data_IF_178150062648
#
_entry.id   IF_178150062648
#
_cell.length_a   1.000
_cell.length_b   1.000
_cell.length_c   1.000
_cell.angle_alpha   90.00
_cell.angle_beta   90.00
_cell.angle_gamma   90.00
#
_symmetry.space_group_name_H-M   'P 1'
#
loop_
_entity.id
_entity.type
_entity.pdbx_description
1 polymer ?
#
# COMPACT_ATOMS: atom_id res chain seq x y z
N UNK A 1 -10.00 3.50 7.45
CA UNK A 1 -8.97 2.96 8.10
C UNK A 1 -7.30 3.38 7.44
N UNK A 2 -6.56 3.38 8.57
CA UNK A 2 -5.52 4.04 8.23
C UNK A 2 -4.19 3.05 9.67
N UNK A 3 -3.40 2.75 8.68
CA UNK A 3 -2.15 1.73 9.55
C UNK A 3 -1.02 2.49 8.87
N UNK A 4 -0.32 2.58 10.74
CA UNK A 4 0.63 3.09 10.24
C UNK A 4 2.06 1.85 10.24
N UNK A 5 3.04 1.90 9.28
CA UNK A 5 4.13 1.37 9.32
C UNK A 5 5.67 1.95 9.00
N UNK A 6 6.49 0.74 9.74
CA UNK A 6 8.15 0.86 9.24
C UNK A 6 8.25 0.52 8.48
N UNK A 7 9.55 1.15 7.50
CA UNK A 7 10.28 -0.02 6.45
C UNK A 7 11.75 1.00 5.95
N UNK A 8 12.31 -0.26 6.53
CA UNK A 8 14.03 0.55 6.11
C UNK A 8 14.26 0.14 4.32
N UNK A 9 14.94 1.59 4.27
CA UNK A 9 15.02 1.68 2.83
C UNK A 9 16.69 2.81 2.75
N UNK A 10 17.16 2.09 1.99
CA UNK A 10 19.17 2.39 2.17
C UNK A 10 19.32 2.64 3.16
N UNK A 11 18.67 1.79 4.19
CA UNK A 11 19.38 2.02 5.73
C UNK A 11 19.02 2.93 6.47
N UNK A 12 17.68 3.68 5.96
CA UNK A 12 17.14 4.57 6.51
C UNK A 12 15.89 3.95 6.93
N UNK A 13 15.24 3.93 8.19
CA UNK A 13 13.68 3.81 8.51
C UNK A 13 13.00 4.77 8.37
N UNK A 14 11.72 4.51 7.20
CA UNK A 14 10.69 5.51 6.83
C UNK A 14 9.46 5.34 7.14
N UNK A 15 8.51 5.85 7.82
CA UNK A 15 7.15 5.96 8.89
C UNK A 15 6.74 6.11 7.43
N UNK A 16 5.76 5.10 7.53
CA UNK A 16 4.81 5.40 6.39
C UNK A 16 3.06 4.89 7.03
N UNK A 17 2.57 5.24 5.67
CA UNK A 17 0.81 5.38 6.08
C UNK A 17 0.27 3.97 5.23
N UNK A 18 -0.34 3.20 5.38
CA UNK A 18 -1.02 2.61 4.38
C UNK A 18 -2.84 2.87 4.86
N UNK A 19 -3.23 2.92 3.61
CA UNK A 19 -4.95 3.90 3.85
C UNK A 19 -5.59 3.08 2.74
N UNK A 20 -7.03 2.67 2.97
CA UNK A 20 -7.97 3.02 1.72
C UNK A 20 -8.19 3.76 1.10
N UNK A 21 -7.83 3.30 -0.42
CA UNK A 21 -8.29 4.77 -1.11
C UNK A 21 -9.59 5.07 -1.45
N UNK A 22 -10.46 6.24 -1.30
CA UNK A 22 -11.67 6.45 -1.39
C UNK A 22 -11.47 7.49 -3.29
N UNK A 23 -12.54 6.60 -3.59
CA UNK A 23 -12.57 6.81 -5.53
C UNK A 23 -13.62 5.91 -5.79
N UNK A 24 -13.46 6.03 -7.18
CA UNK A 24 -14.83 5.55 -7.69
C UNK A 24 -14.73 3.81 -8.63
N UNK A 25 -13.57 3.42 -7.96
CA UNK A 25 -12.76 2.44 -7.73
C UNK A 25 -12.69 1.83 -6.32
N UNK A 26 -13.36 0.68 -5.95
CA UNK A 26 -13.57 0.27 -4.45
C UNK A 26 -12.65 -0.37 -4.17
N UNK A 27 -11.36 -0.68 -3.33
CA UNK A 27 -10.57 -1.68 -3.12
C UNK A 27 -9.33 -0.98 -3.67
N UNK A 28 -8.53 0.10 -3.25
CA UNK A 28 -7.38 0.71 -3.66
C UNK A 28 -6.70 1.00 -2.10
N UNK A 29 -5.64 0.29 -2.09
CA UNK A 29 -4.57 0.43 -0.71
C UNK A 29 -3.91 1.60 -1.18
N UNK A 30 -3.57 2.66 -0.31
CA UNK A 30 -2.77 3.75 -1.05
C UNK A 30 -1.55 3.93 0.20
N UNK A 31 -0.01 3.82 -0.18
CA UNK A 31 0.94 3.76 0.47
C UNK A 31 1.73 5.08 0.22
N UNK A 32 1.86 6.18 1.38
CA UNK A 32 2.07 7.09 1.69
C UNK A 32 3.35 7.53 2.57
N UNK A 33 3.96 8.33 2.47
CA UNK A 33 5.04 9.02 3.64
C UNK A 33 3.80 9.49 4.97
N UNK A 34 4.38 9.57 5.82
CA UNK A 34 3.67 9.58 7.73
C UNK A 34 3.68 11.35 7.37
N UNK A 35 4.55 11.96 7.39
CA UNK A 35 5.05 13.10 7.60
C UNK A 35 4.69 14.13 6.43
N UNK A 36 4.51 13.65 5.67
CA UNK A 36 4.14 14.98 3.79
C UNK A 36 2.41 13.98 3.16
N UNK A 37 2.25 12.59 3.81
CA UNK A 37 1.39 12.41 3.10
C UNK A 37 1.22 11.94 1.31
N UNK A 38 2.92 12.46 1.38
CA UNK A 38 3.40 11.61 -0.59
C UNK A 38 2.59 10.23 -0.65
N UNK A 39 2.09 10.45 -1.45
CA UNK A 39 1.18 8.77 -2.15
C UNK A 39 2.77 8.06 -2.77
N UNK A 40 3.22 7.39 -2.41
CA UNK A 40 4.58 6.51 -3.27
C UNK A 40 4.11 4.72 -3.66
N UNK A 41 3.11 4.28 -3.34
CA UNK A 41 2.39 3.10 -3.83
C UNK A 41 0.60 3.25 -3.99
N UNK A 42 0.48 2.77 -4.99
CA UNK A 42 -1.35 2.30 -5.09
C UNK A 42 -1.08 0.89 -5.51
N UNK A 43 -2.08 0.16 -4.94
CA UNK A 43 -2.63 -1.05 -4.95
C UNK A 43 -3.90 -1.11 -5.15
N UNK A 44 -4.16 -1.73 -6.36
CA UNK A 44 -5.59 -2.34 -6.91
C UNK A 44 -6.06 -3.70 -6.59
N UNK A 45 -6.72 -3.84 -5.63
CA UNK A 45 -7.68 -4.96 -4.76
C UNK A 45 -8.57 -5.17 -5.43
N UNK A 46 -9.21 -4.92 -6.73
CA UNK A 46 -10.01 -5.47 -7.67
C UNK A 46 -9.75 -6.67 -8.15
N UNK A 47 -8.77 -7.18 -8.52
CA UNK A 47 -8.77 -8.86 -8.85
C UNK A 47 -8.54 -9.63 -7.98
N UNK A 48 -8.34 -9.28 -6.32
CA UNK A 48 -8.12 -10.07 -5.19
C UNK A 48 -9.51 -10.45 -5.18
N UNK A 49 -10.75 -9.86 -5.67
CA UNK A 49 -12.36 -9.85 -5.07
C UNK A 49 -12.72 -11.03 -6.16
N UNK A 50 -11.87 -11.65 -6.80
CA UNK A 50 -12.31 -12.96 -8.12
C UNK A 50 -12.13 -14.30 -6.99
N UNK A 51 -11.26 -14.35 -5.95
CA UNK A 51 -10.58 -15.68 -5.56
C UNK A 51 -11.42 -15.46 -3.63
N UNK A 52 -11.63 -14.75 -3.30
CA UNK A 52 -11.95 -14.80 -1.59
C UNK A 52 -12.92 -13.79 -1.25
N UNK A 53 -14.21 -13.86 -1.58
CA UNK A 53 -15.43 -13.00 -0.88
C UNK A 53 -14.98 -12.35 0.42
N UNK A 54 -14.40 -13.38 0.88
CA UNK A 54 -14.36 -13.03 2.88
C UNK A 54 -13.44 -12.37 3.27
N UNK A 55 -12.34 -12.08 2.10
CA UNK A 55 -11.55 -10.84 2.37
C UNK A 55 -11.65 -9.36 2.41
N UNK A 56 -13.12 -9.27 1.65
CA UNK A 56 -13.21 -7.44 1.90
C UNK A 56 -13.84 -7.44 3.04
N UNK A 57 -14.22 -8.10 3.69
CA UNK A 57 -14.73 -8.30 5.05
C UNK A 57 -14.18 -7.76 6.21
N UNK A 58 -12.94 -7.64 5.83
CA UNK A 58 -12.08 -6.99 6.60
C UNK A 58 -11.06 -6.22 6.09
N UNK A 59 -11.25 -4.56 6.61
CA UNK A 59 -10.61 -4.00 5.82
C UNK A 59 -8.92 -3.75 6.51
N UNK A 60 -8.81 -4.52 7.33
CA UNK A 60 -7.25 -4.43 8.13
C UNK A 60 -7.05 -5.69 7.14
N UNK A 61 -6.71 -6.59 6.87
CA UNK A 61 -6.58 -7.63 6.29
C UNK A 61 -5.82 -7.17 4.72
N UNK A 62 -6.67 -6.37 3.96
CA UNK A 62 -6.36 -6.03 3.05
C UNK A 62 -5.03 -5.09 3.28
N UNK A 63 -5.17 -4.03 4.43
CA UNK A 63 -4.05 -3.06 4.69
C UNK A 63 -2.91 -3.99 4.70
N UNK A 64 -2.77 -5.40 5.81
CA UNK A 64 -1.96 -5.82 6.19
C UNK A 64 -1.01 -6.72 4.92
N UNK A 65 -1.85 -7.05 4.01
CA UNK A 65 -1.27 -7.69 2.93
C UNK A 65 -1.07 -6.75 2.00
N UNK A 66 -1.55 -5.21 1.91
CA UNK A 66 -0.90 -4.66 1.11
C UNK A 66 0.58 -3.97 1.73
N UNK A 67 0.95 -4.01 2.80
CA UNK A 67 1.82 -3.62 3.52
C UNK A 67 2.94 -4.43 3.21
N UNK A 68 2.54 -6.04 3.62
CA UNK A 68 3.51 -7.12 3.42
C UNK A 68 4.20 -7.16 2.14
N UNK A 69 3.05 -7.06 0.89
CA UNK A 69 3.26 -6.86 -0.48
C UNK A 69 4.47 -5.82 -0.23
N UNK A 70 4.08 -4.53 -0.32
CA UNK A 70 5.08 -3.36 -0.68
C UNK A 70 6.52 -3.91 0.34
N UNK A 71 6.43 -4.45 1.41
CA UNK A 71 7.68 -4.93 1.67
C UNK A 71 8.98 -5.70 1.18
N UNK A 72 7.97 -6.76 0.88
CA UNK A 72 8.70 -8.01 0.20
C UNK A 72 9.08 -7.88 -1.60
N UNK A 73 8.32 -6.77 -2.36
CA UNK A 73 8.75 -6.45 -3.37
C UNK A 73 9.43 -4.90 -3.90
N UNK A 74 9.96 -4.29 -2.44
CA UNK A 74 10.66 -3.23 -2.39
C UNK A 74 9.63 -2.52 -3.05
N UNK A 75 8.85 -2.09 -2.99
CA UNK A 75 8.07 -0.75 -4.05
C UNK A 75 8.21 0.71 -3.50
N UNK A 76 8.55 0.73 -1.85
CA UNK A 76 8.83 1.80 -1.77
C UNK A 76 10.27 2.12 -2.26
N UNK A 77 11.10 1.57 -2.16
CA UNK A 77 12.35 1.94 -2.84
C UNK A 77 12.39 1.96 -4.01
N UNK A 78 11.64 1.47 -5.24
CA UNK A 78 11.43 2.09 -6.50
C UNK A 78 10.76 3.24 -6.35
N UNK A 79 9.88 3.91 -5.75
CA UNK A 79 9.06 4.65 -5.82
C UNK A 79 9.90 6.17 -5.41
N UNK A 80 10.82 6.21 -4.52
CA UNK A 80 11.50 6.68 -3.94
C UNK A 80 12.97 6.94 -4.83
N UNK A 81 13.34 5.63 -5.55
CA UNK A 81 14.48 5.87 -6.73
C UNK A 81 13.85 6.21 -7.52
N UNK A 82 13.07 5.68 -8.31
CA UNK A 82 12.32 6.41 -9.65
C UNK A 82 12.11 7.67 -9.90
N UNK A 83 10.88 7.94 -8.76
CA UNK A 83 10.44 9.59 -7.91
C UNK A 83 8.76 8.82 -8.86
N UNK A 84 8.50 8.50 -9.47
CA UNK A 84 7.61 7.81 -9.76
C UNK A 84 6.65 6.88 -8.82
N UNK A 85 4.87 7.04 -8.73
CA UNK A 85 4.00 6.27 -8.22
C UNK A 85 4.07 4.97 -8.47
N UNK A 86 3.88 4.22 -7.97
CA UNK A 86 4.11 2.53 -8.12
C UNK A 86 2.86 2.15 -7.99
N UNK A 87 2.17 1.65 -8.82
CA UNK A 87 0.92 1.35 -9.84
C UNK A 87 0.98 -0.06 -9.34
N UNK A 88 0.31 -1.47 -8.66
CA UNK A 88 0.64 -2.70 -8.73
C UNK A 88 -1.02 -3.15 -8.80
N UNK A 89 -0.92 -4.27 -8.94
CA UNK A 89 -2.48 -5.26 -8.35
C UNK A 89 -2.24 -5.62 -6.90
N UNK A 90 -3.01 -6.02 -5.79
CA UNK A 90 -2.78 -6.61 -4.69
C UNK A 90 -2.88 -7.80 -5.14
#
# INVERSE_FOLDING_TARGET
>A
MIQSFDQTVGGKVLQLCASLGEGPTPHRVIISEADTAKTLVILDASGFLGAIKAEIEDPAKLIENAIRKVQEEGLVERALDTGEIQETSL
#
